data_IF_786620784096
#
_entry.id   IF_786620784096
#
_cell.length_a   1.000
_cell.length_b   1.000
_cell.length_c   1.000
_cell.angle_alpha   90.00
_cell.angle_beta   90.00
_cell.angle_gamma   90.00
#
_symmetry.space_group_name_H-M   'P 1'
#
loop_
_entity.id
_entity.type
_entity.pdbx_description
1 polymer ?
#
# COMPACT_ATOMS: atom_id res chain seq x y z
N UNK A 1 -16.66 10.77 0.49
CA UNK A 1 -17.82 10.36 0.49
C UNK A 1 -19.16 11.80 0.03
N UNK A 2 -18.27 13.20 0.09
CA UNK A 2 -18.92 14.12 -0.35
C UNK A 2 -19.32 14.19 -2.04
N UNK A 3 -18.38 13.59 -3.34
CA UNK A 3 -18.55 13.38 -4.47
C UNK A 3 -19.79 12.53 -5.13
N UNK A 4 -19.47 10.75 -4.48
CA UNK A 4 -20.45 10.29 -4.00
C UNK A 4 -22.22 10.49 -3.99
N UNK A 5 -22.14 11.44 -3.07
CA UNK A 5 -23.61 12.49 -2.70
C UNK A 5 -23.40 13.09 -4.07
N UNK A 6 -22.65 13.97 -4.68
CA UNK A 6 -22.59 14.74 -6.06
C UNK A 6 -23.00 14.03 -6.85
N UNK A 7 -22.91 12.61 -7.32
CA UNK A 7 -23.09 11.80 -8.31
C UNK A 7 -24.46 11.68 -8.54
N UNK A 8 -25.16 11.48 -6.48
CA UNK A 8 -26.69 11.15 -7.24
C UNK A 8 -27.47 12.42 -6.79
N UNK A 9 -26.96 14.04 -6.30
CA UNK A 9 -28.36 15.10 -6.63
C UNK A 9 -28.05 15.26 -8.08
N UNK A 10 -26.63 15.75 -8.42
CA UNK A 10 -26.45 15.83 -10.21
C UNK A 10 -26.32 14.74 -10.85
N UNK A 11 -26.99 13.99 -11.55
CA UNK A 11 -27.16 13.31 -12.90
C UNK A 11 -26.36 13.23 -13.62
N UNK A 12 -26.73 14.68 -14.28
CA UNK A 12 -25.90 15.12 -15.64
C UNK A 12 -24.25 15.12 -15.78
N UNK A 13 -23.71 15.02 -14.49
CA UNK A 13 -22.70 15.60 -14.14
C UNK A 13 -22.03 14.13 -13.54
N UNK A 14 -22.61 12.97 -13.18
CA UNK A 14 -22.64 11.73 -12.50
C UNK A 14 -21.31 11.26 -13.05
N UNK A 15 -20.91 10.99 -14.44
CA UNK A 15 -19.80 10.13 -15.33
C UNK A 15 -18.31 10.94 -14.63
N UNK A 16 -18.50 12.59 -15.13
CA UNK A 16 -17.34 13.17 -14.76
C UNK A 16 -16.65 12.59 -12.98
N UNK A 17 -17.82 13.14 -12.21
CA UNK A 17 -17.46 12.64 -10.49
C UNK A 17 -17.35 10.90 -10.93
N UNK A 18 -17.78 10.05 -11.20
CA UNK A 18 -17.36 8.88 -11.28
C UNK A 18 -15.78 8.48 -11.59
N UNK A 19 -15.56 9.47 -13.01
CA UNK A 19 -14.01 9.12 -13.16
C UNK A 19 -13.06 10.36 -12.43
N UNK A 20 -13.56 11.23 -11.78
CA UNK A 20 -12.55 11.78 -10.92
C UNK A 20 -12.58 10.75 -9.42
N UNK A 21 -13.58 10.42 -9.14
CA UNK A 21 -13.58 9.40 -8.09
C UNK A 21 -12.37 8.63 -8.43
N UNK A 22 -12.10 7.57 -9.42
CA UNK A 22 -11.66 6.80 -10.05
C UNK A 22 -10.08 7.05 -10.18
N UNK A 23 -9.71 8.07 -10.20
CA UNK A 23 -8.42 8.72 -10.65
C UNK A 23 -7.93 8.85 -9.28
N UNK A 24 -8.37 9.57 -8.35
CA UNK A 24 -8.05 10.05 -6.75
C UNK A 24 -7.88 8.51 -6.31
N UNK A 25 -8.68 7.64 -6.63
CA UNK A 25 -9.01 6.48 -5.61
C UNK A 25 -7.52 5.50 -6.15
N UNK A 26 -7.13 5.32 -7.68
CA UNK A 26 -6.19 4.92 -8.15
C UNK A 26 -4.71 5.93 -7.80
N UNK A 27 -4.95 6.74 -7.41
CA UNK A 27 -3.37 7.98 -6.90
C UNK A 27 -3.30 7.19 -5.46
N UNK A 28 -4.14 7.20 -4.72
CA UNK A 28 -4.16 6.46 -3.15
C UNK A 28 -3.89 5.11 -3.23
N UNK A 29 -3.92 4.49 -3.91
CA UNK A 29 -3.80 3.02 -3.81
C UNK A 29 -2.34 2.67 -4.60
N UNK A 30 -1.82 3.68 -5.51
CA UNK A 30 -0.35 3.30 -6.16
C UNK A 30 0.56 4.06 -5.03
N UNK A 31 0.01 5.29 -3.90
CA UNK A 31 0.86 5.34 -2.66
C UNK A 31 0.72 4.58 -2.18
N UNK A 32 0.02 3.54 -1.78
CA UNK A 32 -0.47 2.72 -0.31
C UNK A 32 0.79 1.23 -1.26
N UNK A 33 0.76 0.75 -2.36
CA UNK A 33 1.67 -0.03 -2.87
C UNK A 33 2.81 0.45 -2.79
N UNK A 34 3.31 1.97 -2.77
CA UNK A 34 4.97 1.94 -2.45
C UNK A 34 5.52 1.94 -0.99
N UNK A 35 4.08 2.15 0.15
CA UNK A 35 4.75 2.18 1.09
C UNK A 35 4.76 0.45 1.49
N UNK A 36 4.02 -0.54 1.22
CA UNK A 36 3.29 -1.91 0.90
C UNK A 36 5.07 -2.13 1.13
N UNK A 37 5.20 -2.13 -0.45
CA UNK A 37 7.45 -2.29 -0.99
C UNK A 37 8.14 -1.89 0.16
N UNK A 38 7.73 -0.85 0.72
CA UNK A 38 9.10 0.11 1.69
C UNK A 38 9.17 -1.61 2.98
N UNK A 39 7.77 -1.53 3.32
CA UNK A 39 7.51 -2.36 4.54
C UNK A 39 7.99 -3.27 4.27
N UNK A 40 8.34 -4.17 3.06
CA UNK A 40 8.62 -5.53 2.55
C UNK A 40 9.83 -5.64 2.63
N UNK A 41 10.55 -4.73 2.03
CA UNK A 41 11.74 -4.35 1.83
C UNK A 41 12.97 -4.15 3.57
N UNK A 42 11.84 -3.75 4.31
CA UNK A 42 12.78 -3.41 5.73
C UNK A 42 12.29 -4.77 6.36
N UNK A 43 11.29 -5.35 6.41
CA UNK A 43 11.07 -6.59 6.81
C UNK A 43 12.09 -7.88 6.06
N UNK A 44 11.92 -8.07 5.48
CA UNK A 44 13.56 -8.72 4.53
C UNK A 44 14.90 -8.68 5.50
N UNK A 45 14.99 -6.97 5.50
CA UNK A 45 16.51 -6.73 6.03
C UNK A 45 15.95 -7.28 7.76
N UNK A 46 15.46 -6.84 8.05
CA UNK A 46 15.11 -7.58 9.54
C UNK A 46 15.14 -9.29 9.70
N UNK A 47 14.73 -9.69 8.75
CA UNK A 47 14.88 -11.29 8.82
C UNK A 47 16.11 -11.60 8.43
N UNK A 48 17.02 -10.72 7.28
CA UNK A 48 18.49 -11.74 7.22
C UNK A 48 19.25 -10.99 8.24
N UNK A 49 19.12 -9.67 8.89
CA UNK A 49 19.80 -9.45 9.85
C UNK A 49 19.61 -10.87 11.02
N UNK A 50 18.24 -10.93 11.81
CA UNK A 50 18.22 -11.21 12.87
C UNK A 50 18.06 -13.08 12.76
N UNK A 51 17.30 -13.36 11.58
CA UNK A 51 17.53 -15.24 11.53
C UNK A 51 18.56 -15.49 11.33
N UNK A 52 19.38 -15.25 10.24
CA UNK A 52 20.95 -15.49 10.26
C UNK A 52 22.07 -15.61 10.98
N UNK A 53 21.68 -14.17 11.91
CA UNK A 53 22.80 -14.25 13.03
C UNK A 53 22.55 -15.27 13.78
N UNK A 54 21.47 -15.73 14.00
CA UNK A 54 20.55 -16.72 14.94
C UNK A 54 21.27 -17.91 14.55
N UNK A 55 20.76 -18.19 13.21
CA UNK A 55 21.50 -19.46 12.65
C UNK A 55 23.66 -19.81 12.63
N UNK A 56 23.72 -18.59 12.20
CA UNK A 56 25.47 -18.60 12.60
C UNK A 56 25.84 -18.97 13.69
N UNK A 57 25.02 -18.04 15.01
CA UNK A 57 25.24 -18.49 15.94
C UNK A 57 25.51 -19.90 16.96
N UNK A 58 24.45 -20.59 16.27
CA UNK A 58 24.54 -21.75 17.00
C UNK A 58 25.56 -22.82 15.72
N UNK A 59 25.74 -22.39 14.74
CA UNK A 59 26.78 -23.61 14.09
C UNK A 59 28.10 -23.33 14.66
N UNK A 60 28.46 -22.12 15.72
CA UNK A 60 29.46 -21.45 16.16
C UNK A 60 29.80 -22.36 17.56
N UNK A 61 28.82 -22.81 17.69
CA UNK A 61 28.69 -23.53 19.36
C UNK A 61 28.56 -24.90 19.56
N UNK A 62 28.50 -25.38 18.25
CA UNK A 62 28.66 -27.23 18.13
C UNK A 62 30.18 -27.12 17.13
#
# INVERSE_FOLDING_TARGET
MVLLIATVLDPSKRLFYLEWFYEKTRAVLNEVDKLVAIVKLLWNIYELQYFNIAENKSEVED
#
